data_IF_200758900276
#
_entry.id   IF_200758900276
#
_cell.length_a   1.000
_cell.length_b   1.000
_cell.length_c   1.000
_cell.angle_alpha   90.00
_cell.angle_beta   90.00
_cell.angle_gamma   90.00
#
_symmetry.space_group_name_H-M   'P 1'
#
loop_
_entity.id
_entity.type
_entity.pdbx_description
1 polymer ?
#
# COMPACT_ATOMS: atom_id res chain seq x y z
N UNK A 1 -24.79 -31.69 -9.18
CA UNK A 1 -24.02 -32.54 -8.57
C UNK A 1 -22.59 -31.58 -7.47
N UNK A 2 -22.50 -31.45 -6.81
CA UNK A 2 -22.00 -30.41 -5.66
C UNK A 2 -20.90 -31.59 -5.42
N UNK A 3 -19.59 -31.09 -6.35
CA UNK A 3 -18.35 -31.98 -5.97
C UNK A 3 -17.73 -32.36 -4.59
N UNK A 4 -17.51 -33.51 -4.21
CA UNK A 4 -17.74 -33.47 -2.83
C UNK A 4 -16.24 -32.54 -1.91
N UNK A 5 -15.46 -32.49 -2.90
CA UNK A 5 -14.10 -31.78 -2.46
C UNK A 5 -14.21 -30.37 -2.29
N UNK A 6 -15.44 -29.67 -2.86
CA UNK A 6 -16.03 -29.03 -2.78
C UNK A 6 -16.76 -27.89 -1.65
N UNK A 7 -17.19 -29.45 -0.71
CA UNK A 7 -18.24 -29.41 0.51
C UNK A 7 -17.43 -28.21 1.45
N UNK A 8 -18.81 -27.36 2.16
CA UNK A 8 -17.74 -26.66 3.40
C UNK A 8 -17.10 -27.26 4.42
N UNK A 9 -17.79 -28.45 4.67
CA UNK A 9 -17.24 -29.80 5.60
C UNK A 9 -16.02 -30.19 5.31
N UNK A 10 -15.59 -30.62 4.13
CA UNK A 10 -14.36 -31.50 3.45
C UNK A 10 -13.21 -29.83 4.13
N UNK A 11 -13.69 -28.54 3.32
CA UNK A 11 -12.94 -27.38 3.17
C UNK A 11 -12.32 -27.21 4.88
N UNK A 12 -13.24 -27.10 5.74
CA UNK A 12 -13.41 -26.77 7.17
C UNK A 12 -12.25 -27.98 7.87
N UNK A 13 -12.78 -29.24 7.44
CA UNK A 13 -11.96 -30.51 7.56
C UNK A 13 -10.44 -30.31 7.54
N UNK A 14 -10.28 -30.40 6.53
CA UNK A 14 -9.30 -30.31 5.41
C UNK A 14 -8.20 -29.08 6.11
N UNK A 15 -9.01 -27.57 6.39
CA UNK A 15 -8.07 -26.51 6.91
C UNK A 15 -7.96 -26.77 8.63
N UNK A 16 -8.60 -27.77 9.41
CA UNK A 16 -8.31 -28.05 10.81
C UNK A 16 -6.83 -29.35 10.56
N UNK A 17 -6.63 -30.33 9.45
CA UNK A 17 -5.87 -31.06 9.67
C UNK A 17 -4.32 -30.31 9.01
N UNK A 18 -4.39 -29.77 8.11
CA UNK A 18 -3.41 -28.66 7.31
C UNK A 18 -2.70 -27.60 8.70
N UNK A 19 -3.77 -27.25 9.40
CA UNK A 19 -3.10 -26.66 10.69
C UNK A 19 -2.38 -27.22 11.48
N UNK A 20 -2.86 -28.55 11.99
CA UNK A 20 -2.35 -29.28 13.28
C UNK A 20 -1.18 -29.97 12.10
N UNK A 21 -0.95 -30.01 11.30
CA UNK A 21 0.29 -30.50 10.47
C UNK A 21 1.36 -29.80 10.25
N UNK A 22 1.05 -28.27 10.20
CA UNK A 22 1.86 -27.44 10.36
C UNK A 22 2.46 -27.02 11.73
N UNK A 23 1.47 -26.68 12.78
CA UNK A 23 1.95 -27.23 14.39
C UNK A 23 2.77 -27.74 14.79
N UNK A 24 2.89 -29.60 14.23
CA UNK A 24 3.54 -30.89 14.33
C UNK A 24 5.17 -30.82 13.46
N UNK A 25 5.13 -29.26 12.49
CA UNK A 25 6.41 -29.31 11.73
C UNK A 25 6.22 -30.73 10.53
N UNK A 26 5.12 -31.20 10.39
CA UNK A 26 4.85 -31.91 9.33
C UNK A 26 5.44 -31.57 7.91
N UNK A 27 5.44 -30.18 7.79
CA UNK A 27 5.85 -29.46 6.06
C UNK A 27 6.58 -29.11 6.51
N UNK A 28 7.53 -29.37 7.48
CA UNK A 28 8.75 -28.77 7.65
C UNK A 28 10.23 -28.65 6.71
N UNK A 29 9.38 -29.95 5.43
CA UNK A 29 10.77 -30.15 4.38
C UNK A 29 9.98 -28.97 3.23
N UNK A 30 9.24 -28.31 3.32
CA UNK A 30 8.66 -27.23 2.29
C UNK A 30 9.14 -25.79 2.56
N UNK A 31 9.74 -26.14 3.97
CA UNK A 31 10.83 -25.18 4.22
C UNK A 31 12.43 -25.03 4.06
N UNK A 32 12.57 -24.12 2.80
CA UNK A 32 14.12 -24.73 2.42
C UNK A 32 14.89 -24.23 3.27
N UNK A 33 14.81 -24.15 4.53
CA UNK A 33 15.61 -23.68 5.92
C UNK A 33 16.85 -24.61 6.12
N UNK A 34 17.30 -25.47 5.34
CA UNK A 34 18.65 -25.69 5.23
C UNK A 34 19.74 -25.38 3.87
N UNK A 35 19.34 -23.65 4.62
CA UNK A 35 20.47 -23.06 4.48
C UNK A 35 22.01 -23.60 4.60
N UNK A 36 22.96 -23.05 3.79
CA UNK A 36 24.33 -24.01 3.48
C UNK A 36 25.16 -22.67 3.49
N UNK A 37 26.48 -22.81 4.01
CA UNK A 37 27.46 -21.63 3.94
C UNK A 37 28.43 -22.34 3.17
N UNK A 38 28.42 -21.67 1.72
CA UNK A 38 29.29 -22.19 0.26
C UNK A 38 30.55 -20.95 0.42
N UNK A 39 31.57 -21.56 0.08
CA UNK A 39 32.93 -20.62 -0.22
C UNK A 39 32.87 -20.73 -1.59
N UNK A 40 32.84 -19.18 -2.34
CA UNK A 40 33.15 -18.76 -3.65
C UNK A 40 34.08 -19.32 -4.50
N UNK A 41 33.41 -19.75 -5.07
CA UNK A 41 34.28 -20.76 -6.24
C UNK A 41 35.66 -19.36 -7.20
N UNK A 42 35.27 -18.32 -6.74
CA UNK A 42 36.48 -17.65 -7.45
C UNK A 42 37.61 -17.38 -6.77
N UNK A 43 38.78 -18.54 -7.16
CA UNK A 43 40.21 -18.57 -6.50
C UNK A 43 40.13 -17.19 -5.45
N UNK A 44 40.39 -15.91 -6.08
CA UNK A 44 41.28 -15.09 -5.53
C UNK A 44 39.85 -13.96 -4.62
N UNK A 45 38.52 -14.92 -4.31
CA UNK A 45 37.50 -14.41 -3.71
C UNK A 45 37.29 -14.80 -2.04
N UNK A 46 37.55 -15.89 -2.09
CA UNK A 46 37.40 -17.16 -0.68
C UNK A 46 36.09 -16.89 0.21
N UNK A 47 35.05 -15.91 -0.18
CA UNK A 47 34.03 -15.17 0.52
C UNK A 47 33.46 -16.55 0.59
N UNK A 48 32.48 -16.59 1.78
CA UNK A 48 31.47 -17.67 2.35
C UNK A 48 30.57 -16.50 2.11
N UNK A 49 29.57 -17.42 1.70
CA UNK A 49 27.84 -16.69 1.67
C UNK A 49 27.00 -17.95 1.70
N UNK A 50 26.04 -17.41 2.30
CA UNK A 50 24.83 -18.23 2.49
C UNK A 50 23.86 -18.65 0.98
N UNK A 51 23.42 -19.83 1.42
CA UNK A 51 22.61 -20.32 -0.31
C UNK A 51 21.46 -21.26 0.62
N UNK A 52 20.58 -21.38 -0.11
CA UNK A 52 19.65 -22.33 -0.21
C UNK A 52 20.46 -23.62 -0.74
N UNK A 53 20.52 -25.09 0.20
CA UNK A 53 20.66 -26.40 -0.20
C UNK A 53 20.52 -26.89 -1.86
N UNK A 54 19.54 -26.12 -2.53
CA UNK A 54 19.19 -26.63 -3.49
C UNK A 54 19.85 -25.80 -4.89
N UNK A 55 20.19 -24.19 -4.39
CA UNK A 55 20.56 -23.75 -5.49
C UNK A 55 21.46 -23.63 -5.66
N UNK A 56 21.55 -23.88 -7.18
CA UNK A 56 23.05 -23.96 -7.81
C UNK A 56 24.46 -22.78 -7.94
N UNK A 57 24.04 -21.87 -7.04
CA UNK A 57 24.88 -20.92 -6.93
C UNK A 57 25.87 -21.20 -6.29
N UNK A 58 27.28 -21.10 -6.87
CA UNK A 58 28.72 -21.38 -6.54
C UNK A 58 29.51 -19.94 -6.54
N UNK A 59 29.03 -19.08 -6.52
CA UNK A 59 29.28 -17.62 -6.56
C UNK A 59 28.64 -16.73 -5.38
N UNK A 60 29.72 -15.84 -4.56
CA UNK A 60 29.00 -14.55 -3.60
C UNK A 60 28.09 -13.94 -4.51
N UNK A 61 28.72 -13.24 -5.97
CA UNK A 61 27.74 -11.91 -6.08
C UNK A 61 27.69 -12.29 -7.74
N UNK A 62 27.00 -11.76 -8.50
CA UNK A 62 27.00 -11.89 -9.93
C UNK A 62 28.78 -11.41 -10.38
N UNK A 63 29.32 -10.31 -9.75
CA UNK A 63 30.54 -10.08 -9.78
C UNK A 63 31.45 -11.01 -10.25
N UNK A 64 31.41 -12.01 -9.19
CA UNK A 64 32.78 -13.01 -8.89
C UNK A 64 32.07 -14.06 -9.66
N UNK A 65 30.25 -13.96 -10.10
CA UNK A 65 30.28 -15.09 -11.59
C UNK A 65 30.85 -14.57 -12.57
N UNK A 66 30.69 -12.82 -12.96
CA UNK A 66 30.97 -12.51 -13.92
C UNK A 66 32.51 -12.57 -14.62
N UNK A 67 32.82 -12.08 -13.64
CA UNK A 67 34.72 -11.91 -13.62
C UNK A 67 35.28 -13.81 -14.22
N UNK A 68 34.48 -14.79 -13.37
CA UNK A 68 34.81 -16.29 -14.25
C UNK A 68 34.57 -16.63 -15.45
N UNK A 69 33.07 -16.58 -15.60
CA UNK A 69 32.68 -16.80 -17.14
C UNK A 69 32.83 -15.72 -17.95
N UNK A 70 33.11 -14.55 -17.40
CA UNK A 70 33.13 -13.70 -19.10
C UNK A 70 34.75 -14.31 -19.08
N UNK A 71 36.43 -14.43 -18.86
CA UNK A 71 37.01 -15.13 -18.68
C UNK A 71 37.30 -16.27 -19.78
N UNK A 72 36.41 -17.78 -19.13
CA UNK A 72 36.14 -18.70 -19.95
C UNK A 72 35.42 -18.35 -21.04
N UNK A 73 34.40 -17.62 -21.45
CA UNK A 73 33.83 -17.03 -22.66
C UNK A 73 34.78 -16.50 -23.55
N UNK A 74 35.27 -15.92 -23.47
CA UNK A 74 36.66 -15.29 -24.03
C UNK A 74 36.16 -14.12 -24.74
N UNK A 75 36.98 -13.73 -26.05
CA UNK A 75 36.20 -12.84 -26.94
C UNK A 75 35.23 -12.80 -27.78
N UNK A 76 34.41 -12.55 -27.50
CA UNK A 76 33.30 -12.51 -28.78
C UNK A 76 34.00 -12.39 -30.19
N UNK A 77 33.52 -13.58 -31.30
CA UNK A 77 33.74 -13.19 -32.65
C UNK A 77 33.83 -12.60 -33.10
N UNK A 78 33.88 -11.92 -34.23
CA UNK A 78 33.60 -10.52 -35.08
C UNK A 78 32.16 -10.59 -35.51
N UNK A 79 32.02 -11.67 -36.09
CA UNK A 79 30.65 -11.86 -36.97
C UNK A 79 29.40 -11.87 -35.72
N UNK A 80 29.80 -12.05 -34.43
CA UNK A 80 28.89 -11.76 -33.52
C UNK A 80 28.75 -10.30 -33.13
N UNK A 81 29.60 -9.67 -33.03
CA UNK A 81 29.99 -8.15 -32.76
C UNK A 81 29.45 -7.57 -33.69
N UNK A 82 29.80 -8.19 -35.00
CA UNK A 82 28.49 -7.03 -36.19
C UNK A 82 27.50 -7.70 -35.98
N UNK A 83 27.06 -8.59 -35.61
CA UNK A 83 25.16 -9.15 -35.39
C UNK A 83 24.81 -8.08 -34.19
N UNK A 84 25.40 -8.43 -33.16
CA UNK A 84 25.07 -7.39 -31.87
C UNK A 84 24.85 -5.43 -32.28
N UNK A 85 26.29 -5.25 -33.27
CA UNK A 85 26.26 -3.52 -33.82
C UNK A 85 25.19 -3.56 -34.51
N UNK A 86 24.15 -4.85 -35.46
CA UNK A 86 23.27 -4.66 -36.43
C UNK A 86 22.02 -4.17 -35.81
N UNK A 87 21.74 -4.79 -34.77
CA UNK A 87 20.61 -5.13 -33.67
C UNK A 87 20.65 -3.91 -32.93
N UNK A 88 21.27 -3.03 -32.43
CA UNK A 88 21.59 -1.80 -31.37
C UNK A 88 21.59 -0.70 -33.01
N UNK A 89 21.39 -0.49 -33.93
CA UNK A 89 21.14 0.38 -34.56
C UNK A 89 19.91 0.40 -34.90
N UNK A 90 19.01 -0.55 -34.61
CA UNK A 90 17.48 -0.52 -34.06
C UNK A 90 16.92 -1.04 -35.49
N UNK A 91 15.50 -0.85 -35.83
CA UNK A 91 14.17 -1.22 -36.86
C UNK A 91 14.17 -0.07 -37.20
N UNK A 92 13.98 0.49 -38.33
CA UNK A 92 12.95 1.56 -38.77
C UNK A 92 11.71 1.60 -38.28
N UNK A 93 11.05 2.32 -37.45
CA UNK A 93 9.64 1.65 -37.06
C UNK A 93 9.23 2.72 -37.79
N UNK A 94 8.21 2.27 -38.82
CA UNK A 94 7.67 3.86 -39.80
C UNK A 94 6.79 4.76 -39.50
N UNK A 95 6.54 4.17 -38.22
CA UNK A 95 5.25 4.98 -37.42
C UNK A 95 5.85 5.99 -36.50
N UNK A 96 7.50 6.32 -36.42
CA UNK A 96 8.40 6.99 -35.80
C UNK A 96 8.22 8.03 -35.74
N UNK A 97 7.31 8.98 -34.94
CA UNK A 97 7.14 10.20 -35.00
C UNK A 97 5.65 10.80 -35.44
N UNK A 98 4.77 9.81 -36.09
CA UNK A 98 3.40 10.02 -36.17
C UNK A 98 2.81 9.92 -34.94
N UNK A 99 2.14 10.70 -34.74
CA UNK A 99 1.13 10.82 -33.85
C UNK A 99 -0.31 10.09 -34.38
N UNK A 100 -0.51 8.72 -33.71
CA UNK A 100 -1.87 7.82 -34.45
C UNK A 100 -3.05 8.38 -33.40
N UNK A 101 -2.61 9.15 -32.37
CA UNK A 101 -4.07 9.29 -31.15
C UNK A 101 -3.72 11.15 -31.50
N UNK A 102 -5.53 11.58 -31.62
CA UNK A 102 -5.49 12.71 -31.40
C UNK A 102 -5.19 13.21 -29.94
N UNK A 103 -4.12 13.98 -30.05
CA UNK A 103 -4.54 14.97 -28.47
C UNK A 103 -5.69 15.76 -28.81
N UNK A 104 -6.27 15.78 -27.06
CA UNK A 104 -6.59 16.76 -26.69
C UNK A 104 -6.15 17.53 -25.43
N UNK A 105 -6.73 19.13 -25.87
CA UNK A 105 -5.69 19.95 -24.71
C UNK A 105 -7.22 19.55 -22.89
N UNK A 106 -6.76 19.65 -22.43
CA UNK A 106 -7.01 19.45 -20.68
C UNK A 106 -6.59 20.62 -19.91
N UNK A 107 -7.25 20.75 -18.71
CA UNK A 107 -6.73 21.89 -18.20
C UNK A 107 -6.16 21.41 -16.68
N UNK A 108 -5.02 21.78 -16.21
CA UNK A 108 -4.60 21.42 -15.02
C UNK A 108 -5.26 21.37 -13.81
N UNK A 109 -5.66 20.19 -13.74
CA UNK A 109 -6.84 20.13 -11.77
C UNK A 109 -5.97 20.57 -10.85
N UNK A 110 -4.56 21.44 -10.92
CA UNK A 110 -3.97 21.90 -9.79
C UNK A 110 -4.35 23.34 -9.61
N UNK A 111 -4.98 23.59 -8.64
CA UNK A 111 -5.69 24.99 -8.85
C UNK A 111 -5.11 26.52 -9.08
N UNK A 112 -3.69 26.10 -8.56
CA UNK A 112 -2.47 26.92 -8.63
C UNK A 112 -1.85 27.01 -10.32
N UNK A 113 -1.70 25.71 -10.77
CA UNK A 113 -0.94 25.65 -11.84
C UNK A 113 -2.08 26.15 -13.26
N UNK A 114 -3.22 25.31 -13.27
CA UNK A 114 -4.40 25.98 -14.30
C UNK A 114 -3.87 25.84 -15.29
N UNK A 115 -2.60 25.23 -15.77
CA UNK A 115 -1.49 24.83 -17.12
C UNK A 115 -2.39 24.31 -17.99
N UNK A 116 -3.10 24.67 -19.17
CA UNK A 116 -3.32 23.80 -20.59
C UNK A 116 -2.16 22.78 -20.97
N UNK A 117 -2.37 21.58 -21.08
CA UNK A 117 -1.64 20.74 -21.60
C UNK A 117 -2.20 19.60 -22.62
N UNK A 118 -1.48 19.09 -23.13
CA UNK A 118 -2.30 17.53 -24.66
C UNK A 118 -2.42 16.40 -24.02
N UNK A 119 -3.15 16.06 -24.03
CA UNK A 119 -2.86 14.51 -23.46
C UNK A 119 -3.60 13.14 -25.15
N UNK A 120 -3.36 12.04 -24.51
CA UNK A 120 -4.05 11.01 -25.43
C UNK A 120 -5.30 11.03 -25.52
N UNK A 121 -6.26 11.44 -26.12
CA UNK A 121 -7.93 11.51 -26.11
C UNK A 121 -8.26 10.18 -24.58
N UNK A 122 -7.86 8.98 -25.02
CA UNK A 122 -8.22 7.77 -23.59
C UNK A 122 -7.50 7.85 -22.82
N UNK A 123 -6.82 8.97 -22.20
CA UNK A 123 -5.90 8.97 -21.15
C UNK A 123 -6.78 10.08 -20.03
N UNK A 124 -6.91 9.76 -19.13
CA UNK A 124 -7.93 10.30 -18.15
C UNK A 124 -6.91 10.86 -17.18
N UNK A 125 -5.93 11.57 -18.20
CA UNK A 125 -4.89 12.46 -17.48
C UNK A 125 -5.27 14.17 -16.53
N UNK A 126 -5.06 14.50 -15.47
CA UNK A 126 -5.60 15.08 -14.78
C UNK A 126 -4.96 16.17 -14.07
N UNK A 127 -3.56 16.33 -14.71
CA UNK A 127 -2.58 16.89 -14.19
C UNK A 127 -1.77 16.93 -15.16
N UNK A 128 -1.00 17.96 -15.52
CA UNK A 128 0.35 18.38 -16.33
C UNK A 128 1.52 17.75 -15.69
N UNK A 129 1.75 17.71 -14.38
CA UNK A 129 2.91 16.98 -14.37
C UNK A 129 2.71 16.23 -12.79
N UNK A 130 4.18 15.24 -12.74
CA UNK A 130 3.90 15.00 -11.27
C UNK A 130 3.95 15.84 -10.36
N UNK A 131 4.21 16.78 -9.97
CA UNK A 131 4.70 17.71 -9.09
C UNK A 131 3.06 18.17 -8.56
N UNK A 132 2.33 18.84 -9.95
CA UNK A 132 1.05 19.33 -9.69
C UNK A 132 0.40 17.71 -9.19
N UNK A 133 0.52 16.43 -9.77
CA UNK A 133 -0.51 15.54 -8.85
C UNK A 133 -0.09 15.58 -7.33
N UNK A 134 1.46 15.80 -7.21
CA UNK A 134 2.01 15.45 -5.76
C UNK A 134 1.24 16.72 -4.88
N UNK A 135 1.37 17.84 -5.58
CA UNK A 135 0.80 19.18 -4.46
C UNK A 135 -0.30 19.19 -4.41
N UNK A 136 -1.39 18.19 -5.05
CA UNK A 136 -2.57 18.17 -4.83
C UNK A 136 -3.20 16.91 -4.40
N UNK A 137 -2.46 16.18 -4.84
CA UNK A 137 -2.90 14.38 -4.30
C UNK A 137 -2.01 14.29 -3.41
N UNK A 138 -0.71 13.93 -3.00
CA UNK A 138 0.08 13.97 -2.31
C UNK A 138 0.31 14.27 -1.59
N UNK A 139 -0.52 15.57 -0.91
CA UNK A 139 -1.09 16.69 0.60
C UNK A 139 -2.07 15.70 1.51
N UNK A 140 -2.84 15.31 0.43
CA UNK A 140 -4.08 14.27 1.16
C UNK A 140 -3.38 13.24 2.13
N UNK A 141 -4.13 12.99 2.93
CA UNK A 141 -3.33 11.80 3.97
C UNK A 141 -3.95 10.17 2.95
N UNK A 142 -3.01 9.78 1.90
CA UNK A 142 -2.79 8.81 1.59
C UNK A 142 -2.47 7.94 2.65
N UNK A 143 -2.75 7.26 3.40
CA UNK A 143 -2.98 5.91 4.45
C UNK A 143 -2.91 4.69 3.20
N UNK A 144 -2.34 4.10 3.32
CA UNK A 144 -2.27 2.63 2.77
C UNK A 144 -3.62 2.05 2.94
N UNK A 145 -4.11 2.30 4.41
CA UNK A 145 -5.31 2.08 4.51
C UNK A 145 -6.42 2.04 3.43
N UNK A 146 -6.65 3.33 2.87
CA UNK A 146 -7.72 3.97 2.39
C UNK A 146 -8.20 2.85 0.70
N UNK A 147 -7.49 1.76 0.79
CA UNK A 147 -7.58 0.97 -0.23
C UNK A 147 -8.47 -0.16 -0.38
N UNK A 148 -8.42 -0.83 1.12
CA UNK A 148 -9.42 -1.99 1.82
C UNK A 148 -10.64 -1.33 2.29
N UNK A 149 -10.81 0.10 2.87
CA UNK A 149 -11.96 0.41 3.05
C UNK A 149 -12.72 0.58 2.44
N UNK A 150 -14.10 0.01 2.78
CA UNK A 150 -15.85 0.38 1.71
C UNK A 150 -15.49 2.44 2.74
N UNK A 151 -14.86 2.84 1.91
CA UNK A 151 -14.96 4.50 1.71
C UNK A 151 -16.23 4.87 1.20
N UNK A 152 -16.58 6.17 0.68
CA UNK A 152 -17.65 7.32 0.53
C UNK A 152 -18.55 8.01 1.36
N UNK A 153 -19.19 8.85 0.65
CA UNK A 153 -20.80 9.62 0.98
C UNK A 153 -21.82 8.83 1.57
N UNK A 154 -21.98 8.84 2.74
CA UNK A 154 -23.47 8.40 3.60
C UNK A 154 -24.54 9.07 3.70
N UNK A 155 -25.67 9.32 2.79
CA UNK A 155 -26.40 9.96 2.77
C UNK A 155 -27.40 10.18 4.14
N UNK A 156 -27.23 8.97 4.95
CA UNK A 156 -28.32 8.71 6.27
C UNK A 156 -27.41 9.84 7.32
N UNK A 157 -26.40 10.25 6.93
CA UNK A 157 -25.20 10.64 8.10
C UNK A 157 -25.02 12.44 7.06
N UNK A 158 -24.63 12.40 6.33
CA UNK A 158 -24.50 14.25 5.33
C UNK A 158 -24.20 13.80 4.06
N UNK A 159 -24.64 14.37 3.23
CA UNK A 159 -24.58 14.15 1.87
C UNK A 159 -23.60 14.80 1.34
N UNK A 160 -22.71 15.66 1.85
CA UNK A 160 -21.44 15.96 1.42
C UNK A 160 -20.01 15.59 1.88
N UNK A 161 -20.45 15.15 3.50
CA UNK A 161 -19.29 14.49 4.00
C UNK A 161 -18.71 12.83 3.35
N UNK A 162 -17.63 12.99 2.97
CA UNK A 162 -16.79 11.63 2.40
C UNK A 162 -15.92 10.98 3.59
N UNK A 163 -16.81 9.78 4.14
CA UNK A 163 -15.89 8.86 4.66
C UNK A 163 -14.89 7.80 4.21
N UNK A 164 -13.18 7.79 5.08
CA UNK A 164 -12.69 7.09 4.68
C UNK A 164 -12.57 5.85 4.84
N UNK A 165 -13.47 5.20 5.85
CA UNK A 165 -14.04 4.26 6.43
C UNK A 165 -15.48 3.63 7.02
N UNK A 166 -15.72 2.61 6.82
CA UNK A 166 -16.86 2.38 7.49
C UNK A 166 -16.67 2.43 9.15
N UNK A 167 -15.90 2.66 9.66
CA UNK A 167 -15.70 3.21 11.55
C UNK A 167 -16.04 4.60 11.50
N UNK A 168 -15.50 5.70 10.35
CA UNK A 168 -15.69 6.47 10.67
C UNK A 168 -17.31 7.03 10.68
N UNK A 169 -17.75 6.75 9.33
CA UNK A 169 -19.58 6.95 9.56
C UNK A 169 -20.07 5.98 10.59
N UNK A 170 -19.82 5.08 11.36
CA UNK A 170 -20.34 4.45 12.23
C UNK A 170 -20.61 4.88 13.58
N UNK A 171 -18.81 5.95 13.94
CA UNK A 171 -18.67 6.35 14.75
C UNK A 171 -19.16 8.19 14.40
N UNK A 172 -19.50 8.63 13.63
CA UNK A 172 -20.64 9.58 13.33
C UNK A 172 -22.05 9.71 13.86
N UNK A 173 -22.68 7.93 12.73
CA UNK A 173 -23.65 7.54 13.48
C UNK A 173 -24.07 7.92 15.17
N UNK A 174 -22.94 7.19 15.64
CA UNK A 174 -23.47 7.31 17.15
C UNK A 174 -23.19 8.91 17.39
N UNK A 175 -22.28 9.62 17.39
CA UNK A 175 -21.91 10.73 17.87
C UNK A 175 -23.85 11.58 18.15
N UNK A 176 -24.07 11.31 16.73
CA UNK A 176 -25.64 11.64 16.39
C UNK A 176 -26.55 11.12 17.11
N UNK A 177 -26.49 9.96 17.38
CA UNK A 177 -27.10 9.41 18.31
C UNK A 177 -27.24 9.33 19.87
N UNK A 178 -25.94 9.82 20.00
CA UNK A 178 -25.46 11.27 21.47
C UNK A 178 -26.00 11.99 21.67
N UNK A 179 -26.36 12.88 19.93
CA UNK A 179 -26.55 14.51 20.07
C UNK A 179 -25.28 15.25 20.43
N UNK A 180 -24.07 14.42 20.23
CA UNK A 180 -22.73 15.38 20.06
C UNK A 180 -22.50 16.12 19.02
N UNK A 181 -22.03 17.32 19.15
CA UNK A 181 -21.51 17.88 17.68
C UNK A 181 -20.31 17.01 17.57
N UNK A 182 -20.00 17.03 16.36
CA UNK A 182 -19.19 17.13 16.00
C UNK A 182 -18.40 17.38 14.03
N UNK A 183 -17.08 17.52 13.91
CA UNK A 183 -16.22 18.48 12.41
C UNK A 183 -15.72 17.12 12.37
N UNK A 184 -16.37 16.37 11.38
CA UNK A 184 -15.06 15.89 10.47
C UNK A 184 -13.90 16.43 9.57
N UNK A 185 -12.57 15.92 10.11
CA UNK A 185 -11.68 16.34 9.91
C UNK A 185 -11.19 17.97 10.03
N UNK A 186 -11.77 18.24 11.28
CA UNK A 186 -11.97 19.64 11.33
C UNK A 186 -10.05 20.93 10.96
N UNK A 187 -8.98 19.79 11.21
CA UNK A 187 -7.67 21.12 10.99
C UNK A 187 -6.69 19.57 11.04
N UNK A 188 -5.61 19.92 9.65
CA UNK A 188 -5.14 19.32 9.85
C UNK A 188 -3.25 20.03 9.66
N UNK A 189 -3.11 19.45 10.96
CA UNK A 189 -1.72 19.87 11.79
C UNK A 189 -0.53 19.01 10.94
N UNK A 190 0.76 20.08 10.92
CA UNK A 190 1.94 19.77 10.67
C UNK A 190 2.74 19.35 11.46
N UNK A 191 3.67 18.38 11.45
CA UNK A 191 4.30 17.26 12.26
C UNK A 191 5.94 17.77 12.01
N UNK A 192 6.32 18.96 10.95
CA UNK A 192 6.81 18.93 10.11
C UNK A 192 7.63 18.05 9.21
N UNK A 193 7.62 17.12 9.14
CA UNK A 193 8.02 15.92 8.07
C UNK A 193 6.65 15.39 7.53
N UNK A 194 5.41 15.20 8.28
CA UNK A 194 4.20 14.88 7.63
C UNK A 194 2.87 15.62 8.31
N UNK A 195 2.12 15.72 7.88
CA UNK A 195 0.84 16.45 8.31
C UNK A 195 0.13 15.03 8.91
N UNK A 196 -0.57 15.64 9.86
CA UNK A 196 -1.67 14.45 10.99
C UNK A 196 -3.25 15.74 10.86
N UNK A 197 -4.49 15.04 10.20
CA UNK A 197 -5.78 15.24 10.43
C UNK A 197 -6.37 14.26 11.35
N UNK A 198 -6.86 14.44 12.39
CA UNK A 198 -7.42 13.35 13.19
C UNK A 198 -8.78 13.65 12.65
N UNK A 199 -9.73 12.11 12.93
CA UNK A 199 -10.69 11.89 11.87
C UNK A 199 -12.08 12.92 12.59
N UNK A 200 -12.24 13.40 13.89
CA UNK A 200 -13.03 14.00 14.29
C UNK A 200 -12.75 15.25 15.38
N UNK A 201 -13.29 16.30 15.34
CA UNK A 201 -13.03 17.08 16.11
C UNK A 201 -14.54 17.63 17.32
N UNK A 202 -15.13 17.31 18.62
CA UNK A 202 -15.52 17.48 19.04
C UNK A 202 -15.74 18.79 19.99
N UNK A 203 -16.33 19.79 19.47
CA UNK A 203 -15.90 21.26 20.05
C UNK A 203 -16.30 21.55 20.94
N UNK A 204 -17.42 20.68 21.54
CA UNK A 204 -17.86 21.41 23.04
C UNK A 204 -17.09 21.14 24.24
N UNK A 205 -16.27 20.02 24.15
CA UNK A 205 -15.69 19.41 24.98
C UNK A 205 -13.87 19.70 24.31
N UNK A 206 -13.44 20.25 23.14
CA UNK A 206 -11.99 20.72 22.82
C UNK A 206 -11.71 19.20 22.57
N UNK A 207 -11.82 18.08 22.21
CA UNK A 207 -11.71 16.84 21.83
C UNK A 207 -11.43 16.54 20.33
N UNK A 208 -10.18 15.88 20.20
CA UNK A 208 -10.05 15.62 19.16
C UNK A 208 -10.12 13.69 18.93
N UNK A 209 -10.65 12.94 18.48
CA UNK A 209 -10.45 11.55 18.45
C UNK A 209 -10.34 11.21 17.05
N UNK A 210 -9.28 10.16 16.83
CA UNK A 210 -8.93 9.49 16.18
C UNK A 210 -9.30 7.60 16.11
N UNK A 211 -9.58 7.20 15.09
CA UNK A 211 -10.03 6.08 14.89
C UNK A 211 -8.98 4.64 13.94
N UNK A 212 -8.97 3.78 15.01
CA UNK A 212 -7.83 2.73 14.44
C UNK A 212 -7.79 1.50 14.62
N UNK A 213 -8.20 0.76 13.35
CA UNK A 213 -8.16 -0.69 13.50
C UNK A 213 -7.07 -1.40 13.89
N UNK A 214 -5.60 -0.96 13.99
CA UNK A 214 -4.73 -1.10 14.02
C UNK A 214 -3.57 -0.04 14.32
N UNK A 215 -2.59 0.03 15.50
CA UNK A 215 -1.68 0.50 16.35
C UNK A 215 -0.24 -0.10 15.17
N UNK A 216 -0.44 0.45 14.13
CA UNK A 216 1.36 0.18 13.62
C UNK A 216 2.31 1.38 13.97
N UNK A 217 3.65 0.68 14.09
CA UNK A 217 5.31 1.23 14.24
C UNK A 217 4.74 2.90 13.95
N UNK A 218 4.38 3.18 13.00
CA UNK A 218 4.31 4.13 11.76
C UNK A 218 3.09 5.31 12.08
N UNK A 219 2.27 4.30 12.76
CA UNK A 219 1.17 5.25 13.00
C UNK A 219 0.78 5.72 14.72
N UNK A 220 2.08 4.73 15.32
CA UNK A 220 1.84 5.24 16.88
C UNK A 220 3.34 6.70 16.94
N UNK A 221 4.06 6.35 16.51
CA UNK A 221 5.64 7.52 16.07
C UNK A 221 4.83 8.57 15.57
N UNK A 222 3.80 8.72 15.24
CA UNK A 222 3.01 9.68 14.58
C UNK A 222 2.25 10.47 15.39
N UNK A 223 1.45 9.99 15.95
CA UNK A 223 0.67 10.01 17.44
C UNK A 223 1.50 10.61 18.06
N UNK A 224 2.60 10.03 18.49
CA UNK A 224 3.68 10.68 19.45
C UNK A 224 4.50 12.08 19.25
N UNK A 225 4.98 12.03 17.93
CA UNK A 225 5.08 13.50 17.38
C UNK A 225 3.99 14.48 17.21
N UNK A 226 2.41 13.97 17.18
CA UNK A 226 1.46 15.10 17.60
C UNK A 226 1.48 15.38 18.81
N UNK A 227 1.21 14.35 19.64
CA UNK A 227 0.88 14.89 21.03
C UNK A 227 2.27 15.76 21.48
N UNK A 228 3.71 15.49 21.14
CA UNK A 228 5.11 16.43 21.56
C UNK A 228 4.49 17.50 20.69
N UNK A 229 4.33 18.03 19.60
CA UNK A 229 4.09 19.07 18.90
C UNK A 229 3.26 20.13 19.52
N UNK A 230 1.79 19.30 19.86
CA UNK A 230 0.76 20.17 20.17
C UNK A 230 -0.18 19.35 21.71
N UNK A 231 0.82 19.60 22.41
CA UNK A 231 0.42 18.94 23.93
C UNK A 231 -0.83 19.43 24.62
N UNK A 232 -0.65 21.21 24.33
CA UNK A 232 -2.55 21.65 24.53
C UNK A 232 -3.33 20.54 23.77
N UNK A 233 -3.42 19.70 22.86
CA UNK A 233 -5.08 18.85 22.16
C UNK A 233 -4.46 17.58 22.53
N UNK A 234 -6.17 17.90 23.04
CA UNK A 234 -6.62 16.71 23.85
C UNK A 234 -6.94 15.30 22.68
N UNK A 235 -5.94 14.19 21.77
CA UNK A 235 -6.25 13.16 21.43
C UNK A 235 -6.44 12.01 21.76
N UNK A 236 -7.93 11.86 21.91
CA UNK A 236 -8.16 10.36 21.98
C UNK A 236 -7.72 9.59 21.02
N UNK A 237 -7.68 8.17 21.18
CA UNK A 237 -7.42 7.05 20.36
C UNK A 237 -9.05 6.23 20.04
N UNK A 238 -9.67 6.08 19.37
CA UNK A 238 -10.37 4.80 19.18
C UNK A 238 -9.66 3.69 18.73
N UNK A 239 -9.44 2.70 19.42
CA UNK A 239 -8.49 1.44 18.86
C UNK A 239 -9.47 0.43 18.61
N UNK A 240 -9.01 -0.42 18.71
CA UNK A 240 -10.43 -1.55 17.63
C UNK A 240 -11.16 -2.64 18.84
N UNK A 241 -10.62 -2.78 20.21
CA UNK A 241 -10.71 -3.22 21.33
C UNK A 241 -11.95 -2.32 21.58
N UNK A 242 -11.94 -0.72 21.37
CA UNK A 242 -12.87 0.18 22.14
C UNK A 242 -14.35 0.19 21.43
N UNK A 243 -13.79 0.48 19.69
CA UNK A 243 -14.96 0.65 19.02
C UNK A 243 -15.61 -0.62 18.51
N UNK A 244 -15.18 -2.03 18.78
CA UNK A 244 -15.88 -3.42 19.13
C UNK A 244 -16.59 -3.30 20.08
N UNK A 245 -16.44 -2.69 21.32
CA UNK A 245 -17.10 -2.09 22.75
C UNK A 245 -18.60 -1.33 22.06
N UNK A 246 -18.24 -0.38 21.50
CA UNK A 246 -18.72 0.53 20.94
C UNK A 246 -20.23 -0.03 20.02
N UNK A 247 -19.64 -0.88 19.25
CA UNK A 247 -20.54 -1.56 18.18
C UNK A 247 -21.40 -2.60 19.24
N UNK A 248 -20.89 -3.14 19.91
CA UNK A 248 -21.91 -3.96 20.61
C UNK A 248 -22.59 -3.42 21.25
N UNK A 249 -22.23 -2.28 22.20
CA UNK A 249 -23.57 -1.45 23.14
C UNK A 249 -24.51 -0.48 21.88
N UNK A 250 -24.11 -0.45 21.11
CA UNK A 250 -24.77 0.72 19.82
C UNK A 250 -25.17 0.36 18.64
N UNK A 251 -24.67 -0.75 18.32
CA UNK A 251 -24.79 -0.95 16.98
C UNK A 251 -26.36 -1.14 16.28
N UNK A 252 -27.31 -2.20 17.35
CA UNK A 252 -28.92 -2.39 17.39
C UNK A 252 -29.62 -1.06 17.35
N UNK A 253 -28.91 -0.28 18.11
CA UNK A 253 -30.19 1.18 18.28
C UNK A 253 -30.35 2.09 17.14
N UNK A 254 -28.40 1.75 15.81
CA UNK A 254 -28.85 2.63 14.91
C UNK A 254 -28.54 1.57 13.79
N UNK A 255 -30.12 1.92 13.14
CA UNK A 255 -30.41 1.57 11.35
C UNK A 255 -29.70 1.43 10.57
N UNK A 256 -28.44 2.17 10.07
CA UNK A 256 -27.54 2.27 8.97
C UNK A 256 -26.18 1.56 9.40
N UNK A 257 -26.46 0.92 10.86
CA UNK A 257 -24.97 0.68 11.22
C UNK A 257 -24.04 -0.29 10.14
N UNK A 258 -22.81 -0.46 10.20
CA UNK A 258 -22.30 -1.17 8.92
C UNK A 258 -21.50 -2.32 9.45
N UNK A 259 -21.97 -3.19 8.98
CA UNK A 259 -21.16 -4.21 9.98
C UNK A 259 -19.85 -4.86 9.32
N UNK A 260 -19.01 -5.62 9.62
CA UNK A 260 -17.73 -5.98 8.96
C UNK A 260 -17.35 -6.73 7.53
#
# INVERSE_FOLDING_TARGET
MQDFYSTKEYRKKQSILTKQNWQKGVFDFLYKDKREERICKRLNCKKKFEVLRSSHKIYCSKSCSAIVNNKKRGRLPIEVKLKIAQSLMGRNNPFKGVIKVPRIEVVCNNLVCKKKFFTEKWRNRKFCSKNCVMSVVGKKPTSPKAARGKSGIRKDINNNIYFYSRWEANFARLLNLLNIEWIFQAKTFDLRTQTYTPDFYLPKYDIWIEIKNFLSDYSKNRDDKFRKLYPDKNLILILKEDYLKLQEKFASKIKNWEYS
#
